data_IF_344548425104
#
_entry.id   IF_344548425104
#
_cell.length_a   1.000
_cell.length_b   1.000
_cell.length_c   1.000
_cell.angle_alpha   90.00
_cell.angle_beta   90.00
_cell.angle_gamma   90.00
#
_symmetry.space_group_name_H-M   'P 1'
#
loop_
_entity.id
_entity.type
_entity.pdbx_description
1 polymer ?
#
# COMPACT_ATOMS: atom_id res chain seq x y z
N UNK A 1 -12.58 9.49 2.44
CA UNK A 1 -12.07 8.18 2.48
C UNK A 1 -10.80 7.92 3.18
N UNK A 2 -10.72 7.33 4.15
CA UNK A 2 -9.41 7.78 4.58
C UNK A 2 -8.56 6.35 4.08
N UNK A 3 -8.04 5.53 2.95
CA UNK A 3 -7.57 4.59 2.72
C UNK A 3 -6.19 4.87 3.05
N UNK A 4 -5.67 5.68 2.10
CA UNK A 4 -4.49 6.17 1.85
C UNK A 4 -3.33 6.51 3.23
N UNK A 5 -4.20 7.14 3.80
CA UNK A 5 -3.64 7.67 5.61
C UNK A 5 -3.71 6.49 6.26
N UNK A 6 -4.50 5.39 6.52
CA UNK A 6 -4.65 4.68 7.24
C UNK A 6 -3.83 3.04 6.94
N UNK A 7 -3.54 3.07 5.76
CA UNK A 7 -2.50 2.42 4.67
C UNK A 7 -0.94 2.87 5.60
N UNK A 8 -0.92 3.73 5.47
CA UNK A 8 0.37 4.78 5.67
C UNK A 8 0.88 4.19 7.20
N UNK A 9 -0.18 4.62 8.09
CA UNK A 9 0.13 4.26 9.26
C UNK A 9 0.17 2.77 9.95
N UNK A 10 -0.87 1.81 8.97
CA UNK A 10 -0.25 0.15 9.08
C UNK A 10 1.02 0.17 8.46
N UNK A 11 1.46 0.73 7.73
CA UNK A 11 3.29 0.60 7.50
C UNK A 11 3.86 1.53 8.62
N UNK A 12 4.07 2.22 8.66
CA UNK A 12 4.77 3.10 9.54
C UNK A 12 4.93 2.21 11.18
N UNK A 13 3.59 1.05 11.88
CA UNK A 13 3.44 0.65 12.71
C UNK A 13 4.00 -0.21 12.26
N UNK A 14 4.30 -0.69 11.12
CA UNK A 14 5.34 -2.33 10.87
C UNK A 14 6.39 -2.05 11.23
N UNK A 15 7.31 -0.67 10.68
CA UNK A 15 8.36 -0.63 11.37
C UNK A 15 8.65 0.22 12.52
N UNK A 16 7.91 -0.18 13.43
CA UNK A 16 7.94 0.54 14.61
C UNK A 16 7.94 2.25 15.19
N UNK A 17 7.80 2.82 13.72
CA UNK A 17 7.45 4.40 13.79
C UNK A 17 6.02 4.62 14.49
N UNK A 18 6.07 5.40 15.61
CA UNK A 18 5.37 6.11 16.54
C UNK A 18 4.72 7.68 15.91
N UNK A 19 3.74 7.60 15.83
CA UNK A 19 3.57 9.15 14.95
C UNK A 19 3.22 10.09 16.27
N UNK A 20 4.69 11.21 15.96
CA UNK A 20 3.84 12.19 16.69
C UNK A 20 2.96 13.28 16.45
N UNK A 21 2.80 14.66 17.25
CA UNK A 21 1.00 15.18 16.83
C UNK A 21 1.68 15.70 15.78
N UNK A 22 2.71 15.85 14.99
CA UNK A 22 2.97 16.76 13.85
C UNK A 22 2.38 15.74 12.92
N UNK A 23 3.28 14.46 12.45
CA UNK A 23 2.87 13.75 12.02
C UNK A 23 1.27 13.12 11.91
N UNK A 24 0.80 13.22 12.88
CA UNK A 24 -0.58 12.98 13.47
C UNK A 24 -1.07 14.58 12.59
N UNK A 25 -1.13 15.36 12.45
CA UNK A 25 -1.89 16.26 11.79
C UNK A 25 -1.12 16.25 10.46
N UNK A 26 -0.35 15.51 9.65
CA UNK A 26 0.17 15.64 8.39
C UNK A 26 -0.87 14.55 7.86
N UNK A 27 -1.00 13.67 8.42
CA UNK A 27 -2.27 12.20 8.30
C UNK A 27 -3.05 12.72 7.94
N UNK A 28 -4.08 13.81 8.96
CA UNK A 28 -5.13 14.39 9.24
C UNK A 28 -5.13 15.58 7.53
N UNK A 29 -4.20 16.02 7.16
CA UNK A 29 -4.13 17.26 6.05
C UNK A 29 -4.45 16.02 4.32
N UNK A 30 -3.57 15.33 4.44
CA UNK A 30 -3.65 14.23 3.41
C UNK A 30 -5.22 13.41 3.31
N UNK A 31 -5.59 13.03 4.47
CA UNK A 31 -7.43 12.80 4.13
C UNK A 31 -8.22 13.71 3.92
N UNK A 32 -8.52 15.00 4.02
CA UNK A 32 -9.02 15.95 3.79
C UNK A 32 -8.98 16.73 2.13
N UNK A 33 -7.64 16.37 1.59
CA UNK A 33 -7.61 16.11 0.09
C UNK A 33 -7.77 15.17 -0.66
N UNK A 34 -8.01 14.33 -0.20
CA UNK A 34 -7.92 12.83 -0.99
C UNK A 34 -6.49 12.06 -1.04
N UNK A 35 -6.42 11.12 -1.11
CA UNK A 35 -4.80 10.50 -1.12
C UNK A 35 -4.04 10.08 -2.65
N UNK A 36 -3.05 11.14 -3.09
CA UNK A 36 -2.70 10.50 -4.21
C UNK A 36 -1.54 9.34 -4.22
N UNK A 37 -0.97 8.65 -4.36
CA UNK A 37 -0.07 7.85 -4.62
C UNK A 37 1.53 9.00 -4.00
N UNK A 38 1.54 9.86 -4.66
CA UNK A 38 2.47 10.70 -4.43
C UNK A 38 2.12 11.57 -2.90
N UNK A 39 1.07 11.12 -2.69
CA UNK A 39 1.12 12.33 -1.54
C UNK A 39 1.33 11.37 -0.06
N UNK A 40 1.24 9.80 -0.40
CA UNK A 40 1.50 8.81 0.38
C UNK A 40 3.10 8.83 0.31
N UNK A 41 3.71 8.94 -0.65
CA UNK A 41 5.31 9.00 -0.72
C UNK A 41 5.77 9.78 0.16
N UNK A 42 5.17 10.93 -0.02
CA UNK A 42 5.65 12.27 0.20
C UNK A 42 5.59 12.66 1.97
N UNK A 43 4.30 11.85 2.51
CA UNK A 43 4.22 11.43 3.88
C UNK A 43 4.79 10.20 4.24
N UNK A 44 5.52 9.09 3.81
CA UNK A 44 6.54 8.09 4.14
C UNK A 44 7.92 9.09 4.52
N UNK A 45 8.01 9.65 3.69
CA UNK A 45 9.35 10.18 3.94
C UNK A 45 9.55 11.46 5.49
N UNK A 46 8.52 12.51 5.10
CA UNK A 46 8.58 12.37 6.41
C UNK A 46 8.46 11.75 7.89
N UNK A 47 8.52 10.48 7.89
CA UNK A 47 8.42 9.86 8.80
C UNK A 47 9.47 8.68 8.91
N UNK A 48 10.42 9.42 8.03
CA UNK A 48 11.68 8.53 8.25
C UNK A 48 11.58 7.74 7.19
N UNK A 49 10.36 7.15 6.26
CA UNK A 49 10.42 5.87 5.77
C UNK A 49 10.77 6.25 4.21
N UNK A 50 11.77 5.58 3.73
CA UNK A 50 11.70 5.59 1.98
C UNK A 50 10.72 4.82 1.35
N UNK A 51 10.30 5.21 0.14
CA UNK A 51 8.60 4.80 -0.38
C UNK A 51 9.80 4.85 -2.12
N UNK A 52 9.42 4.15 -2.81
CA UNK A 52 9.26 3.71 -3.80
C UNK A 52 7.84 3.14 -5.03
N UNK A 53 7.33 4.24 -5.56
CA UNK A 53 6.25 3.71 -6.79
C UNK A 53 6.57 3.14 -7.66
N UNK A 54 6.08 1.75 -8.27
CA UNK A 54 6.49 1.19 -9.39
C UNK A 54 5.10 0.49 -9.96
N UNK A 55 5.18 0.25 -10.50
CA UNK A 55 4.32 -0.86 -11.61
C UNK A 55 5.06 -2.16 -12.03
N UNK A 56 4.69 -3.13 -12.00
CA UNK A 56 5.15 -4.48 -11.80
C UNK A 56 3.77 -6.04 -11.85
N UNK A 57 4.72 -6.51 -12.61
CA UNK A 57 3.69 -8.17 -12.72
C UNK A 57 3.92 -8.95 -11.12
N UNK A 58 2.73 -9.94 -11.34
CA UNK A 58 2.57 -10.89 -10.40
C UNK A 58 3.59 -11.48 -9.93
N UNK A 59 4.31 -12.16 -10.41
CA UNK A 59 5.43 -12.68 -10.11
C UNK A 59 6.41 -11.53 -9.73
N UNK A 60 6.76 -10.79 -9.64
CA UNK A 60 7.56 -9.49 -9.28
C UNK A 60 7.46 -8.62 -7.80
N UNK A 61 5.58 -8.98 -7.64
CA UNK A 61 4.76 -8.69 -6.29
C UNK A 61 5.46 -9.79 -5.56
N UNK A 62 5.28 -10.91 -5.82
CA UNK A 62 5.68 -12.01 -4.67
C UNK A 62 7.31 -12.24 -4.54
N UNK A 63 8.15 -11.32 -5.14
CA UNK A 63 9.17 -11.60 -5.06
C UNK A 63 9.50 -10.12 -4.14
N UNK A 64 8.63 -9.17 -4.42
CA UNK A 64 8.60 -7.66 -3.48
C UNK A 64 9.38 -7.99 -1.86
N UNK A 65 9.45 -6.85 -1.26
CA UNK A 65 9.80 -6.46 0.17
C UNK A 65 8.26 -6.35 0.63
N UNK A 66 8.13 -6.49 1.61
CA UNK A 66 6.50 -6.40 2.18
C UNK A 66 6.64 -5.69 3.68
N UNK A 67 5.84 -5.08 4.13
CA UNK A 67 4.82 -4.87 3.99
C UNK A 67 4.78 -3.76 2.59
N UNK A 68 3.56 -3.95 1.74
CA UNK A 68 3.67 -2.83 0.36
C UNK A 68 1.88 -2.10 0.19
N UNK A 69 1.98 -1.13 -0.04
CA UNK A 69 0.49 -0.61 -0.11
C UNK A 69 0.34 -0.47 -1.97
N UNK A 70 -0.95 -1.36 -1.99
CA UNK A 70 -1.25 -1.40 -3.79
C UNK A 70 -2.32 -0.38 -3.92
N UNK A 71 -2.29 -0.41 -5.03
CA UNK A 71 -3.42 0.00 -5.69
C UNK A 71 -4.85 -0.64 -5.99
N UNK A 72 -5.90 -0.41 -5.63
CA UNK A 72 -6.64 -1.35 -6.08
C UNK A 72 -7.88 -1.07 -6.18
N UNK A 73 -8.48 -1.85 -6.98
CA UNK A 73 -9.88 -1.24 -7.78
C UNK A 73 -10.01 0.21 -8.33
N UNK A 74 -8.69 0.06 -8.91
CA UNK A 74 -8.69 1.90 -9.69
C UNK A 74 -8.72 2.94 -8.90
N UNK A 75 -9.49 2.68 -7.51
CA UNK A 75 -10.03 3.96 -6.61
C UNK A 75 -9.49 3.49 -5.01
N UNK A 76 -8.83 2.37 -4.96
CA UNK A 76 -8.92 2.02 -3.11
C UNK A 76 -6.83 1.60 -3.11
N UNK A 77 -6.79 1.92 -2.04
CA UNK A 77 -5.35 1.51 -1.11
C UNK A 77 -5.58 1.00 -0.08
N UNK A 78 -5.14 -0.78 -0.63
CA UNK A 78 -4.54 -1.30 0.68
C UNK A 78 -3.33 -1.94 0.93
N UNK A 79 -3.11 -2.59 2.10
CA UNK A 79 -1.83 -3.79 2.67
C UNK A 79 -1.41 -5.00 2.02
N UNK A 80 -1.23 -5.08 1.15
CA UNK A 80 -0.03 -6.38 1.29
C UNK A 80 0.76 -6.52 2.02
N UNK A 81 0.55 -7.36 3.38
CA UNK A 81 1.60 -7.69 4.21
C UNK A 81 2.22 -9.06 4.20
N UNK A 82 1.36 -9.62 3.66
CA UNK A 82 2.63 -11.34 3.11
C UNK A 82 1.71 -11.97 2.39
N UNK A 83 2.53 -12.92 1.57
CA UNK A 83 2.20 -13.90 0.19
C UNK A 83 2.16 -15.09 1.12
N UNK A 84 2.02 -16.19 1.23
CA UNK A 84 2.55 -17.55 1.34
C UNK A 84 1.16 -18.85 0.87
N UNK A 85 2.13 -19.80 -0.29
CA UNK A 85 0.99 -20.59 -0.48
C UNK A 85 0.08 -19.85 -1.57
N UNK A 86 0.08 -19.30 -2.68
CA UNK A 86 -0.55 -18.62 -3.53
C UNK A 86 -1.72 -17.63 -2.81
N UNK A 87 -1.97 -17.37 -1.18
CA UNK A 87 -3.00 -16.66 -0.60
C UNK A 87 -1.98 -15.24 -0.21
N UNK A 88 -2.75 -14.53 -0.65
CA UNK A 88 -2.19 -13.08 -0.62
C UNK A 88 -3.49 -12.26 0.66
N UNK A 89 -2.23 -11.68 1.82
CA UNK A 89 -3.02 -11.46 2.75
C UNK A 89 -2.92 -10.06 3.31
N UNK A 90 -4.37 -9.28 2.94
CA UNK A 90 -4.75 -7.68 2.70
C UNK A 90 -5.12 -7.38 4.13
N UNK A 91 -4.24 -6.20 4.08
CA UNK A 91 -5.25 -4.94 5.55
C UNK A 91 -5.86 -4.30 4.38
N UNK A 92 -7.12 -4.46 4.59
CA UNK A 92 -8.02 -3.10 4.42
C UNK A 92 -8.37 -2.28 5.23
N UNK A 93 -7.95 -1.05 5.16
CA UNK A 93 -8.51 0.07 5.72
C UNK A 93 -10.19 0.14 6.12
N UNK A 94 -10.92 0.09 5.40
CA UNK A 94 -12.14 -0.45 5.48
C UNK A 94 -13.00 -1.76 5.72
N UNK A 95 -12.12 -3.02 5.81
CA UNK A 95 -12.61 -4.38 5.84
C UNK A 95 -11.92 -5.22 6.97
N UNK A 96 -10.88 -4.74 7.59
CA UNK A 96 -9.56 -5.13 8.03
C UNK A 96 -9.10 -6.03 7.51
N UNK A 97 -8.99 -7.56 8.01
CA UNK A 97 -7.64 -8.50 7.45
C UNK A 97 -8.41 -9.52 6.35
N UNK A 98 -8.36 -9.50 5.10
CA UNK A 98 -8.66 -10.55 4.29
C UNK A 98 -7.70 -10.96 4.10
N UNK A 99 -7.84 -11.98 2.97
CA UNK A 99 -7.01 -13.35 2.20
C UNK A 99 -8.24 -13.70 0.58
N UNK A 100 -7.15 -13.70 -0.28
CA UNK A 100 -7.69 -14.09 -1.33
C UNK A 100 -6.73 -14.87 -1.82
N UNK A 101 -7.24 -16.00 -2.91
CA UNK A 101 -6.66 -17.08 -3.65
C UNK A 101 -6.37 -16.24 -4.98
N UNK A 102 -5.04 -16.25 -5.83
CA UNK A 102 -4.41 -15.44 -6.74
C UNK A 102 -5.34 -14.65 -7.75
N UNK A 103 -6.51 -15.44 -8.52
CA UNK A 103 -7.48 -15.34 -9.16
C UNK A 103 -8.31 -14.21 -8.84
N UNK A 104 -8.85 -14.32 -7.73
CA UNK A 104 -9.43 -12.91 -7.24
C UNK A 104 -8.59 -12.11 -6.42
N UNK A 105 -6.97 -11.93 -6.23
CA UNK A 105 -6.47 -11.00 -5.81
C UNK A 105 -5.80 -10.36 -7.46
N UNK A 106 -5.78 -11.29 -8.41
CA UNK A 106 -6.07 -10.13 -9.73
C UNK A 106 -7.11 -9.24 -9.59
N UNK A 107 -7.87 -10.33 -9.93
CA UNK A 107 -9.13 -9.35 -10.05
C UNK A 107 -9.36 -8.17 -9.65
N UNK A 108 -8.51 -7.50 -8.55
CA UNK A 108 -9.11 -6.20 -8.02
C UNK A 108 -7.31 -5.54 -7.91
N UNK A 109 -6.94 -6.00 -8.03
CA UNK A 109 -5.21 -4.91 -8.36
C UNK A 109 -5.02 -5.01 -9.44
N UNK A 110 -5.37 -5.88 -10.81
CA UNK A 110 -4.70 -5.97 -12.14
C UNK A 110 -5.44 -4.36 -12.54
N UNK A 111 -4.26 -3.64 -13.28
CA UNK A 111 -4.57 -2.25 -14.19
C UNK A 111 -5.44 -2.81 -15.61
N UNK A 112 -6.23 -2.75 -15.84
CA UNK A 112 -7.05 -3.50 -17.53
C UNK A 112 -6.60 -2.35 -18.47
N UNK A 113 -5.70 -1.13 -17.85
CA UNK A 113 -5.43 -0.54 -18.93
C UNK A 113 -3.96 -0.26 -19.44
N UNK A 114 -3.05 -1.65 -18.68
CA UNK A 114 -1.93 -1.52 -19.44
C UNK A 114 -2.20 -3.19 -20.13
N UNK A 115 -1.80 -3.14 -21.49
CA UNK A 115 -2.15 -4.00 -22.08
C UNK A 115 -1.44 -5.77 -21.98
N UNK A 116 -1.22 -5.88 -20.47
CA UNK A 116 -0.50 -6.55 -19.97
C UNK A 116 -1.42 -6.95 -18.80
N UNK A 117 -2.48 -8.19 -18.89
CA UNK A 117 -3.30 -8.86 -17.99
C UNK A 117 -3.07 -8.70 -16.38
N UNK A 118 -1.60 -8.83 -15.91
CA UNK A 118 -1.29 -9.17 -14.60
C UNK A 118 -0.30 -8.08 -13.94
N UNK A 119 -0.39 -6.69 -14.23
CA UNK A 119 0.47 -5.68 -13.69
C UNK A 119 -0.19 -4.61 -13.16
N UNK A 120 0.32 -4.29 -11.87
CA UNK A 120 -0.32 -3.42 -11.26
C UNK A 120 0.39 -2.25 -10.39
N UNK A 121 -0.02 -1.17 -9.84
CA UNK A 121 0.97 -0.37 -8.93
C UNK A 121 0.99 -0.78 -7.76
N UNK A 122 2.33 -0.52 -6.97
CA UNK A 122 2.33 -0.69 -5.27
C UNK A 122 3.59 0.43 -5.34
N UNK A 123 3.31 0.42 -4.07
CA UNK A 123 4.59 1.40 -3.37
C UNK A 123 4.92 0.46 -2.33
N UNK A 124 6.61 0.40 -2.29
CA UNK A 124 7.23 -0.22 -1.70
C UNK A 124 8.05 1.06 -0.66
N UNK A 125 7.90 0.21 1.01
CA UNK A 125 8.70 1.06 2.11
C UNK A 125 10.12 0.11 2.43
N UNK A 126 11.07 1.48 2.92
CA UNK A 126 11.94 0.73 4.03
C UNK A 126 12.17 1.57 4.89
N UNK A 127 12.68 1.44 6.14
CA UNK A 127 13.09 2.33 7.08
C UNK A 127 14.88 2.75 6.75
N UNK A 128 15.18 4.47 6.79
CA UNK A 128 16.54 4.69 6.74
C UNK A 128 17.18 4.25 8.13
N UNK A 129 18.25 3.90 7.76
CA UNK A 129 19.20 3.33 8.68
C UNK A 129 19.70 4.54 9.32
#
# INVERSE_FOLDING_TARGET
MDCGPTCLRMIASFYGISFDPEGMKHMSRISRRGSSMLDLMNAAEKLGLRSAGMELGIAQLEAAVLPAILHWDLQHFVVLFKVKNDIYYIADPAMGILKFCRPAFLSHWQNPGTGDAHRGIILTFSAEP
#
